data_IF_228786135650
#
_entry.id   IF_228786135650
#
_cell.length_a   1.000
_cell.length_b   1.000
_cell.length_c   1.000
_cell.angle_alpha   90.00
_cell.angle_beta   90.00
_cell.angle_gamma   90.00
#
_symmetry.space_group_name_H-M   'P 1'
#
loop_
_entity.id
_entity.type
_entity.pdbx_description
1 polymer ?
#
# COMPACT_ATOMS: atom_id res chain seq x y z
N UNK A 1 7.14 6.63 6.10
CA UNK A 1 8.46 5.32 6.00
C UNK A 1 7.99 4.28 6.41
N UNK A 2 8.73 3.25 6.25
CA UNK A 2 8.47 2.35 7.48
C UNK A 2 8.75 2.02 8.64
N UNK A 3 9.37 3.63 9.51
CA UNK A 3 9.96 3.65 10.24
C UNK A 3 9.26 2.55 11.95
N UNK A 4 10.04 2.40 12.85
CA UNK A 4 9.12 1.82 14.00
C UNK A 4 8.74 3.06 14.53
N UNK A 5 7.45 2.39 15.37
CA UNK A 5 6.79 3.29 16.69
C UNK A 5 7.92 3.98 17.15
N UNK A 6 7.57 5.27 17.87
CA UNK A 6 8.64 6.43 18.17
C UNK A 6 8.42 5.59 19.75
N UNK A 7 9.15 6.54 20.52
CA UNK A 7 9.25 6.16 22.30
C UNK A 7 7.24 6.21 22.65
N UNK A 8 6.39 6.91 22.00
CA UNK A 8 5.26 7.14 22.67
C UNK A 8 3.92 6.17 21.91
N UNK A 9 4.62 4.58 21.73
CA UNK A 9 3.95 3.93 20.55
C UNK A 9 2.98 4.38 19.29
N UNK A 10 3.49 5.81 18.57
CA UNK A 10 3.13 6.09 17.55
C UNK A 10 3.95 6.08 16.07
N UNK A 11 3.63 5.40 14.89
CA UNK A 11 4.52 5.62 13.64
C UNK A 11 4.41 7.25 13.38
N UNK A 12 5.54 7.52 12.89
CA UNK A 12 6.13 8.63 12.19
C UNK A 12 5.05 8.93 11.22
N UNK A 13 5.00 10.34 10.35
CA UNK A 13 4.39 10.69 8.90
C UNK A 13 4.79 9.05 7.78
N UNK A 14 3.85 9.33 7.54
CA UNK A 14 4.66 8.29 6.06
C UNK A 14 5.39 9.10 5.40
N UNK A 15 5.77 10.66 5.55
CA UNK A 15 7.23 10.92 5.06
C UNK A 15 7.90 11.96 6.15
N UNK A 16 9.17 11.36 6.11
CA UNK A 16 10.30 12.15 6.81
C UNK A 16 10.00 14.00 6.22
N UNK A 17 10.18 14.98 7.39
CA UNK A 17 10.17 16.13 7.13
C UNK A 17 8.50 16.58 6.60
N UNK A 18 7.38 16.49 6.66
CA UNK A 18 6.14 16.28 6.00
C UNK A 18 5.57 16.63 7.52
N UNK A 19 5.29 18.38 7.62
CA UNK A 19 4.69 18.20 9.38
C UNK A 19 3.27 18.38 9.35
N UNK A 20 2.96 17.25 9.26
CA UNK A 20 1.44 16.96 9.64
C UNK A 20 0.78 15.05 8.93
N UNK A 21 0.23 15.12 10.50
CA UNK A 21 -0.74 13.83 10.66
C UNK A 21 0.42 12.43 11.03
N UNK A 22 0.78 12.55 12.47
CA UNK A 22 0.80 11.23 13.49
C UNK A 22 0.11 10.11 12.47
N UNK A 23 0.60 8.91 12.06
CA UNK A 23 -0.30 7.94 11.84
C UNK A 23 0.10 6.93 12.50
N UNK A 24 -1.33 7.06 12.93
CA UNK A 24 -1.31 6.68 14.38
C UNK A 24 -2.64 7.19 15.69
N UNK A 25 -3.26 7.41 14.89
CA UNK A 25 -5.14 7.22 16.00
C UNK A 25 -4.94 6.85 17.32
N UNK A 26 -4.53 8.03 18.06
CA UNK A 26 -4.57 7.17 19.31
C UNK A 26 -6.12 7.56 20.16
N UNK A 27 -7.15 7.54 19.67
CA UNK A 27 -8.56 7.74 19.75
C UNK A 27 -9.54 6.80 19.01
N UNK A 28 -10.74 7.01 20.11
CA UNK A 28 -12.17 6.09 19.49
C UNK A 28 -12.30 6.68 18.24
N UNK A 29 -11.84 6.29 16.79
CA UNK A 29 -12.40 6.60 15.54
C UNK A 29 -13.55 5.60 15.02
N UNK A 30 -14.88 6.32 15.20
CA UNK A 30 -16.18 5.00 14.73
C UNK A 30 -15.84 4.23 13.70
N UNK A 31 -14.74 5.08 12.46
CA UNK A 31 -14.97 3.96 11.07
C UNK A 31 -13.65 3.59 10.86
N UNK A 32 -12.63 3.27 11.80
CA UNK A 32 -11.69 2.20 11.57
C UNK A 32 -12.27 0.71 10.88
N UNK A 33 -11.81 0.10 9.97
CA UNK A 33 -12.47 -1.41 9.40
C UNK A 33 -12.09 -2.63 10.97
N UNK A 34 -13.28 -3.13 10.93
CA UNK A 34 -13.18 -3.87 12.16
C UNK A 34 -12.08 -5.26 11.78
N UNK A 35 -11.96 -5.36 10.76
CA UNK A 35 -10.99 -6.18 9.75
C UNK A 35 -9.75 -6.40 10.30
N UNK A 36 -8.95 -6.60 11.32
CA UNK A 36 -7.31 -6.76 11.77
C UNK A 36 -7.00 -6.86 10.21
N UNK A 37 -5.63 -6.26 9.82
CA UNK A 37 -4.60 -6.60 8.51
C UNK A 37 -4.13 -8.23 9.12
N UNK A 38 -4.05 -8.99 7.95
CA UNK A 38 -3.97 -10.40 8.13
C UNK A 38 -2.45 -9.97 7.79
N UNK A 39 -1.45 -10.49 8.76
CA UNK A 39 -0.20 -11.02 8.42
C UNK A 39 0.59 -11.56 7.31
N UNK A 40 1.93 -11.82 7.20
CA UNK A 40 2.35 -12.74 6.31
C UNK A 40 2.17 -13.92 6.39
N UNK A 41 1.14 -14.76 5.51
CA UNK A 41 0.40 -16.17 5.95
C UNK A 41 0.37 -17.02 4.39
N UNK A 42 1.09 -18.39 4.64
CA UNK A 42 0.66 -18.95 3.83
C UNK A 42 -0.81 -19.49 3.30
N UNK A 43 -1.66 -19.45 4.32
CA UNK A 43 -3.25 -19.55 4.26
C UNK A 43 -4.01 -19.02 3.42
N UNK A 44 -4.22 -19.66 2.21
CA UNK A 44 -4.95 -18.55 1.16
C UNK A 44 -6.32 -18.50 2.00
N UNK A 45 -7.22 -19.57 2.61
CA UNK A 45 -8.43 -19.47 2.69
C UNK A 45 -8.14 -18.07 3.93
N UNK A 46 -7.30 -17.76 4.89
CA UNK A 46 -6.94 -16.74 5.46
C UNK A 46 -6.96 -15.54 5.06
N UNK A 47 -6.44 -15.30 3.61
CA UNK A 47 -6.12 -14.27 2.74
C UNK A 47 -7.78 -13.90 2.71
N UNK A 48 -8.70 -14.50 1.58
CA UNK A 48 -9.46 -14.57 0.85
C UNK A 48 -11.00 -14.84 2.38
N UNK A 49 -10.46 -15.12 3.76
CA UNK A 49 -12.08 -14.78 4.55
C UNK A 49 -11.83 -13.04 4.71
N UNK A 50 -10.21 -13.16 5.42
CA UNK A 50 -10.41 -11.57 5.45
C UNK A 50 -10.54 -10.30 4.10
N UNK A 51 -9.89 -10.89 2.90
CA UNK A 51 -11.05 -9.84 1.71
C UNK A 51 -12.63 -10.12 1.76
N UNK A 52 -13.12 -11.16 2.47
CA UNK A 52 -14.23 -10.90 2.09
C UNK A 52 -15.28 -10.15 3.19
N UNK A 53 -14.40 -10.13 4.25
CA UNK A 53 -14.95 -9.32 5.45
C UNK A 53 -14.52 -7.85 5.79
N UNK A 54 -13.94 -7.17 4.65
CA UNK A 54 -13.55 -5.85 4.06
C UNK A 54 -14.68 -5.18 4.26
N UNK A 55 -15.25 -4.42 4.72
CA UNK A 55 -16.24 -3.47 4.41
C UNK A 55 -15.79 -2.01 4.00
N UNK A 56 -16.71 -1.74 3.08
CA UNK A 56 -15.88 -0.13 2.30
C UNK A 56 -16.78 0.85 3.84
N UNK A 57 -15.26 1.64 4.67
CA UNK A 57 -15.70 2.98 5.00
C UNK A 57 -14.85 3.98 5.39
N UNK A 58 -15.43 5.12 5.30
CA UNK A 58 -14.48 6.36 5.67
C UNK A 58 -13.95 6.70 4.27
N UNK A 59 -12.36 7.25 4.40
CA UNK A 59 -11.70 7.89 3.10
C UNK A 59 -10.38 7.34 2.71
N UNK A 60 -10.07 6.99 1.77
CA UNK A 60 -8.64 6.44 1.55
C UNK A 60 -7.71 7.48 1.84
N UNK A 61 -6.57 6.48 2.58
CA UNK A 61 -5.27 7.02 2.56
C UNK A 61 -4.33 6.02 1.77
N UNK A 62 -3.59 6.67 0.47
CA UNK A 62 -3.02 5.89 -0.06
C UNK A 62 -1.41 5.85 0.64
N UNK A 63 -1.16 6.82 1.37
CA UNK A 63 -0.01 6.98 1.98
C UNK A 63 0.33 5.96 2.97
N UNK A 64 -0.53 5.94 3.90
CA UNK A 64 -1.19 5.36 4.83
C UNK A 64 -0.95 3.52 4.47
N UNK A 65 -1.58 3.72 3.35
CA UNK A 65 -2.06 2.27 2.74
C UNK A 65 -0.43 1.26 2.38
N UNK A 66 0.05 2.25 1.36
CA UNK A 66 1.69 1.79 1.41
C UNK A 66 2.61 1.61 2.41
N UNK A 67 2.35 2.81 3.19
CA UNK A 67 3.56 2.11 4.49
C UNK A 67 3.30 1.16 5.09
N UNK A 68 1.76 0.81 5.30
CA UNK A 68 1.92 -0.58 5.83
C UNK A 68 1.78 -1.93 5.29
N UNK A 69 2.13 -1.35 3.44
CA UNK A 69 2.51 -2.67 2.89
C UNK A 69 3.85 -2.94 3.17
N UNK A 70 4.77 -1.66 3.31
CA UNK A 70 5.71 -1.73 3.21
C UNK A 70 6.26 -2.89 4.44
N UNK A 71 5.42 -1.89 5.67
CA UNK A 71 5.66 -2.65 6.82
C UNK A 71 5.44 -4.38 7.16
N UNK A 72 5.02 -4.34 6.24
CA UNK A 72 4.52 -6.25 6.19
C UNK A 72 5.52 -6.75 5.28
N UNK A 73 6.14 -6.59 4.11
CA UNK A 73 7.14 -6.75 3.75
C UNK A 73 8.30 -6.74 4.29
N UNK A 74 9.17 -5.70 4.36
CA UNK A 74 9.97 -5.40 4.65
C UNK A 74 10.96 -6.10 5.99
N UNK A 75 12.03 -6.62 5.43
CA UNK A 75 13.00 -7.47 6.26
C UNK A 75 12.91 -7.42 7.78
N UNK A 76 12.94 -5.90 8.63
CA UNK A 76 13.19 -5.62 9.53
C UNK A 76 11.95 -5.57 10.60
N UNK A 77 10.68 -5.72 9.66
CA UNK A 77 9.51 -6.24 10.30
C UNK A 77 9.62 -7.54 10.71
N UNK A 78 9.97 -8.23 9.97
CA UNK A 78 9.65 -9.68 9.78
C UNK A 78 9.70 -10.38 11.41
N UNK A 79 10.73 -9.91 12.22
CA UNK A 79 10.47 -10.62 14.05
C UNK A 79 8.89 -10.26 14.60
N UNK A 80 8.08 -9.25 13.82
CA UNK A 80 7.16 -8.21 14.71
C UNK A 80 5.97 -8.94 14.42
N UNK A 81 5.98 -9.39 13.50
CA UNK A 81 4.21 -10.22 13.14
C UNK A 81 4.20 -11.72 13.56
N UNK A 82 2.80 -11.84 14.63
CA UNK A 82 2.82 -12.82 15.27
C UNK A 82 2.80 -13.71 14.14
N UNK A 83 2.82 -15.61 14.18
CA UNK A 83 2.53 -16.35 13.71
C UNK A 83 2.77 -16.54 12.39
N UNK A 84 4.04 -15.97 12.15
CA UNK A 84 4.77 -15.67 10.55
C UNK A 84 5.36 -16.85 10.23
N UNK A 85 5.00 -17.82 8.93
CA UNK A 85 5.37 -18.87 8.71
C UNK A 85 6.95 -18.76 7.99
N UNK A 86 7.58 -19.46 8.53
CA UNK A 86 9.12 -19.86 8.57
C UNK A 86 9.69 -19.35 6.96
N UNK A 87 8.93 -19.49 6.04
CA UNK A 87 9.19 -19.00 4.55
C UNK A 87 9.69 -17.63 4.63
N UNK A 88 8.74 -16.42 5.63
CA UNK A 88 9.27 -14.86 5.72
C UNK A 88 10.75 -14.80 6.57
N UNK A 89 11.06 -15.75 7.20
CA UNK A 89 12.80 -15.72 8.25
C UNK A 89 13.51 -14.98 7.78
N UNK A 90 14.41 -14.06 8.77
CA UNK A 90 15.49 -13.33 8.19
C UNK A 90 16.38 -13.62 7.06
N UNK A 91 16.29 -15.16 7.28
CA UNK A 91 17.74 -16.37 6.41
C UNK A 91 17.75 -16.22 5.20
N UNK A 92 15.87 -15.94 4.65
CA UNK A 92 15.46 -16.49 3.64
C UNK A 92 14.78 -15.32 2.42
N UNK A 93 15.95 -14.90 1.49
CA UNK A 93 15.23 -14.45 0.36
C UNK A 93 14.36 -14.70 -0.52
N UNK A 94 12.92 -13.58 -0.16
CA UNK A 94 11.85 -13.52 -1.08
C UNK A 94 11.73 -12.32 -2.21
N UNK A 95 11.52 -13.17 -3.19
CA UNK A 95 11.13 -11.61 -4.17
C UNK A 95 9.62 -11.03 -3.59
N UNK A 96 10.23 -9.66 -3.09
CA UNK A 96 8.85 -9.22 -2.15
C UNK A 96 7.73 -8.20 -3.23
N UNK A 97 6.25 -8.17 -3.17
CA UNK A 97 5.52 -7.97 -3.86
C UNK A 97 4.21 -6.96 -3.38
N UNK A 98 3.90 -5.91 -3.78
CA UNK A 98 2.97 -4.94 -3.38
C UNK A 98 2.17 -5.27 -4.48
N UNK A 99 0.74 -5.11 -4.60
CA UNK A 99 -0.46 -4.44 -5.02
C UNK A 99 -1.22 -4.10 -5.10
N UNK A 100 -1.12 -2.74 -5.30
CA UNK A 100 -2.34 -1.53 -5.12
C UNK A 100 -3.30 -1.60 -6.50
N UNK A 101 -4.73 -2.36 -5.51
CA UNK A 101 -6.05 -1.58 -6.82
C UNK A 101 -6.60 -0.77 -5.91
N UNK A 102 -6.96 0.23 -6.68
CA UNK A 102 -7.97 1.56 -6.09
C UNK A 102 -8.40 2.54 -7.56
N UNK A 103 -9.76 3.20 -6.92
CA UNK A 103 -10.09 4.10 -8.43
C UNK A 103 -9.53 5.29 -8.48
N UNK A 104 -7.85 5.36 -7.04
CA UNK A 104 -7.48 6.51 -7.19
C UNK A 104 -8.33 7.36 -6.35
N UNK A 105 -9.81 7.44 -5.93
CA UNK A 105 -9.84 8.02 -4.87
C UNK A 105 -9.03 8.22 -3.34
N UNK A 106 -9.19 9.42 -3.03
CA UNK A 106 -8.64 9.44 -1.29
C UNK A 106 -8.62 10.78 -0.82
N UNK A 107 -9.02 10.66 0.33
CA UNK A 107 -8.56 11.89 0.99
C UNK A 107 -7.75 12.28 1.87
N UNK A 108 -6.83 13.13 1.41
CA UNK A 108 -6.02 13.51 2.75
C UNK A 108 -5.75 14.91 3.09
N UNK A 109 -6.14 14.97 4.29
CA UNK A 109 -6.68 16.49 4.67
C UNK A 109 -5.60 17.24 4.81
N UNK A 110 -5.80 18.90 4.32
CA UNK A 110 -4.82 19.65 4.28
C UNK A 110 -3.63 19.83 5.05
N UNK A 111 -4.15 19.71 6.20
CA UNK A 111 -3.65 19.67 7.66
C UNK A 111 -2.65 18.46 7.83
N UNK A 112 -2.52 17.55 7.14
CA UNK A 112 -2.13 16.08 7.37
C UNK A 112 -0.95 16.03 6.23
N UNK A 113 -1.10 17.23 4.99
CA UNK A 113 -0.33 16.93 3.94
C UNK A 113 0.62 18.10 3.17
N UNK A 114 0.40 18.95 4.29
CA UNK A 114 0.98 20.42 3.95
C UNK A 114 0.94 20.96 2.68
N UNK A 115 0.36 20.92 1.76
CA UNK A 115 0.01 20.95 0.17
C UNK A 115 -1.52 21.63 0.14
N UNK A 116 -1.93 22.39 -0.38
CA UNK A 116 -3.18 22.83 -0.20
C UNK A 116 -3.66 23.01 -1.88
N UNK A 117 -3.23 22.25 -2.62
CA UNK A 117 -4.03 21.91 -3.76
C UNK A 117 -4.83 20.46 -3.62
N UNK A 118 -6.07 20.59 -3.46
CA UNK A 118 -6.95 19.54 -3.63
C UNK A 118 -7.92 19.72 -5.08
N UNK A 119 -8.40 18.48 -5.41
CA UNK A 119 -9.24 18.51 -6.36
C UNK A 119 -10.43 17.94 -6.51
N UNK A 120 -11.31 18.35 -5.49
CA UNK A 120 -12.32 18.22 -4.08
C UNK A 120 -12.84 16.90 -3.68
N UNK A 121 -13.81 16.55 -3.27
CA UNK A 121 -14.31 15.84 -2.24
C UNK A 121 -13.35 14.40 -2.66
N UNK A 122 -13.07 13.74 -1.92
CA UNK A 122 -12.55 12.15 -2.13
C UNK A 122 -11.69 11.98 -3.67
N UNK A 123 -10.94 13.09 -3.93
CA UNK A 123 -10.06 13.02 -5.38
C UNK A 123 -8.96 13.64 -4.54
N UNK A 124 -8.75 13.69 -3.59
CA UNK A 124 -7.03 13.84 -2.74
C UNK A 124 -6.61 15.06 -3.35
N UNK A 125 -5.58 15.12 -2.81
CA UNK A 125 -4.03 16.54 -3.09
C UNK A 125 -3.16 16.11 -4.04
N UNK A 126 -2.13 17.36 -4.53
CA UNK A 126 -1.11 16.84 -4.84
C UNK A 126 -0.06 16.53 -3.87
N UNK A 127 -0.20 17.07 -2.09
CA UNK A 127 0.41 16.31 -0.96
C UNK A 127 0.30 15.09 -0.98
N UNK A 128 -0.67 14.58 -0.91
CA UNK A 128 -1.23 13.20 -0.35
C UNK A 128 -0.59 12.00 -1.63
N UNK A 129 -0.77 12.44 -2.46
CA UNK A 129 -0.15 11.60 -3.78
C UNK A 129 1.48 11.78 -3.67
N UNK A 130 1.77 12.72 -3.76
CA UNK A 130 3.33 12.90 -3.21
C UNK A 130 3.82 12.32 -2.63
N UNK A 131 3.19 12.07 -1.18
CA UNK A 131 3.24 11.24 0.01
C UNK A 131 3.05 9.94 -0.52
N UNK A 132 2.12 9.39 -0.89
CA UNK A 132 2.31 7.84 -1.79
C UNK A 132 3.37 7.75 -2.27
N UNK A 133 3.75 8.40 -3.23
CA UNK A 133 5.19 8.67 -4.13
C UNK A 133 6.00 8.68 -3.67
N UNK A 134 6.49 8.70 -2.46
CA UNK A 134 7.83 8.83 -1.67
C UNK A 134 7.75 7.62 -1.00
N UNK A 135 6.62 7.48 -0.39
CA UNK A 135 6.97 5.71 0.25
C UNK A 135 7.08 5.07 -0.70
N UNK A 136 6.64 4.61 -1.85
CA UNK A 136 6.69 3.89 -2.90
C UNK A 136 8.27 3.93 -3.60
N UNK A 137 8.83 5.09 -3.09
CA UNK A 137 10.14 5.23 -4.13
C UNK A 137 11.15 4.51 -2.86
N UNK A 138 10.72 4.46 -1.63
CA UNK A 138 11.63 3.98 -0.38
C UNK A 138 11.28 2.30 -0.52
N UNK A 139 9.50 2.07 -0.71
CA UNK A 139 9.96 0.62 -1.16
C UNK A 139 10.72 -0.07 -2.39
N UNK A 140 10.52 0.56 -3.09
CA UNK A 140 11.28 0.46 -4.66
C UNK A 140 13.06 0.56 -4.15
N UNK A 141 13.28 1.08 -2.82
CA UNK A 141 14.97 0.89 -2.55
C UNK A 141 14.96 -0.08 -1.72
N UNK A 142 14.56 -0.83 -1.62
CA UNK A 142 14.45 -2.08 -0.71
C UNK A 142 14.05 -3.44 -1.59
N UNK A 143 13.90 -3.17 -2.92
CA UNK A 143 13.20 -3.65 -4.01
C UNK A 143 12.20 -4.77 -3.85
N UNK A 144 11.23 -3.74 -3.31
CA UNK A 144 10.06 -3.81 -3.24
C UNK A 144 9.51 -4.02 -4.67
N UNK A 145 9.04 -4.83 -5.11
CA UNK A 145 8.13 -4.62 -6.54
C UNK A 145 6.64 -4.40 -6.45
N UNK A 146 6.26 -2.82 -6.85
CA UNK A 146 4.91 -2.25 -6.66
C UNK A 146 3.90 -2.70 -8.26
N UNK A 147 3.17 -3.09 -8.25
CA UNK A 147 1.95 -3.14 -8.94
C UNK A 147 0.63 -2.41 -8.95
N UNK A 148 0.72 -1.52 -9.71
CA UNK A 148 -0.39 -0.44 -9.16
C UNK A 148 -1.59 -0.58 -10.30
N UNK A 149 -2.98 -0.98 -9.95
CA UNK A 149 -3.99 -0.90 -10.57
C UNK A 149 -4.61 0.19 -10.22
N UNK A 150 -4.91 0.77 -11.61
CA UNK A 150 -6.44 2.21 -11.25
C UNK A 150 -7.16 1.42 -11.85
N UNK A 151 -7.99 1.41 -11.20
CA UNK A 151 -9.80 1.21 -11.34
C UNK A 151 -10.66 2.76 -12.28
N UNK A 152 -11.01 2.87 -13.61
CA UNK A 152 -11.76 4.20 -13.47
C UNK A 152 -12.41 4.58 -12.51
N UNK A 153 -11.69 5.91 -12.13
CA UNK A 153 -12.35 7.11 -10.75
C UNK A 153 -11.51 8.42 -10.68
N UNK A 154 -10.69 8.50 -10.12
CA UNK A 154 -10.08 9.76 -10.37
C UNK A 154 -8.95 10.53 -11.57
N UNK A 155 -8.91 10.75 -12.70
CA UNK A 155 -7.95 11.02 -12.80
C UNK A 155 -6.68 11.25 -12.70
N UNK A 156 -6.76 12.08 -11.83
CA UNK A 156 -5.71 12.75 -11.32
C UNK A 156 -4.52 12.00 -10.59
N UNK A 157 -5.00 10.64 -10.26
CA UNK A 157 -4.13 9.83 -9.24
C UNK A 157 -2.98 8.86 -10.55
N UNK A 158 -3.33 9.35 -11.77
CA UNK A 158 -2.73 8.19 -12.81
C UNK A 158 -1.28 8.48 -13.04
N UNK A 159 -0.73 9.76 -12.99
CA UNK A 159 0.89 10.07 -12.96
C UNK A 159 1.51 9.83 -11.74
N UNK A 160 0.63 9.75 -10.98
CA UNK A 160 1.38 9.44 -9.38
C UNK A 160 1.07 7.92 -9.32
N UNK A 161 0.65 7.30 -9.69
CA UNK A 161 0.24 6.04 -9.65
C UNK A 161 1.30 5.27 -10.46
N UNK A 162 1.32 5.73 -11.84
CA UNK A 162 2.72 5.16 -12.41
C UNK A 162 4.08 5.71 -12.12
N UNK A 163 3.99 6.75 -11.48
CA UNK A 163 5.73 6.84 -10.23
C UNK A 163 5.77 6.20 -9.36
N UNK A 164 4.55 5.48 -8.74
CA UNK A 164 4.78 4.21 -7.77
C UNK A 164 5.13 3.35 -8.66
N UNK A 165 4.68 3.13 -9.62
CA UNK A 165 4.99 1.27 -10.05
C UNK A 165 6.27 1.45 -10.35
N UNK A 166 6.99 0.17 -10.15
CA UNK A 166 8.16 -0.55 -10.69
C UNK A 166 8.56 -0.46 -12.04
N UNK A 167 8.18 -0.41 -12.88
CA UNK A 167 8.06 0.28 -14.32
C UNK A 167 6.67 0.59 -15.21
N UNK A 168 6.83 0.53 -16.26
CA UNK A 168 5.66 1.02 -16.91
C UNK A 168 4.64 -0.31 -16.75
N UNK A 169 5.63 -1.81 -17.23
CA UNK A 169 4.42 -3.13 -16.80
C UNK A 169 4.00 -3.32 -15.92
N UNK A 170 4.24 -2.61 -14.64
CA UNK A 170 3.86 -2.73 -13.73
C UNK A 170 2.22 -1.34 -13.06
N UNK A 171 1.93 -0.92 -13.92
CA UNK A 171 0.82 -0.33 -14.11
C UNK A 171 -0.48 -0.75 -15.07
N UNK A 172 -1.30 -0.62 -14.40
CA UNK A 172 -2.61 -0.99 -15.41
C UNK A 172 -3.36 -0.16 -15.17
N UNK A 173 -4.46 0.03 -16.27
CA UNK A 173 -5.95 0.76 -15.70
C UNK A 173 -6.58 0.36 -16.43
N UNK A 174 -8.35 0.28 -16.02
CA UNK A 174 -9.24 -0.76 -16.16
C UNK A 174 -10.29 -0.16 -16.02
N UNK A 175 -11.55 -0.59 -16.02
CA UNK A 175 -12.42 0.05 -16.45
C UNK A 175 -13.76 -0.71 -15.84
N UNK A 176 -13.55 -1.95 -15.87
CA UNK A 176 -14.54 -3.45 -15.85
C UNK A 176 -14.41 -4.04 -15.05
N UNK A 177 -14.80 -4.78 -14.13
CA UNK A 177 -14.73 -6.05 -12.72
C UNK A 177 -13.92 -7.22 -13.57
N UNK A 178 -14.43 -7.19 -14.99
CA UNK A 178 -13.68 -8.40 -16.13
C UNK A 178 -11.92 -8.07 -16.36
N UNK A 179 -11.79 -6.60 -16.25
CA UNK A 179 -10.25 -6.19 -16.46
C UNK A 179 -9.87 -6.19 -15.16
N UNK A 180 -10.25 -5.97 -14.16
CA UNK A 180 -9.64 -6.18 -12.96
C UNK A 180 -8.88 -7.83 -12.48
N UNK A 181 -10.15 -8.87 -13.09
CA UNK A 181 -9.83 -10.31 -13.15
C UNK A 181 -8.42 -10.46 -14.33
N UNK A 182 -8.29 -10.10 -15.65
CA UNK A 182 -7.48 -10.40 -16.39
C UNK A 182 -5.63 -9.64 -15.71
N UNK A 183 -6.29 -8.01 -15.32
CA UNK A 183 -4.54 -7.17 -14.88
C UNK A 183 -4.38 -7.87 -14.21
N UNK A 184 -4.98 -8.61 -13.09
CA UNK A 184 -4.70 -9.47 -11.84
C UNK A 184 -3.85 -10.79 -12.38
N UNK A 185 -4.07 -11.49 -13.37
CA UNK A 185 -3.78 -12.57 -14.44
C UNK A 185 -2.41 -11.41 -14.84
N UNK A 186 -2.17 -10.79 -15.78
CA UNK A 186 -1.33 -10.11 -16.05
C UNK A 186 0.05 -9.84 -15.42
N UNK A 187 -0.45 -9.36 -14.14
CA UNK A 187 0.53 -8.96 -13.00
C UNK A 187 1.32 -10.30 -12.58
N UNK A 188 0.13 -11.18 -12.61
CA UNK A 188 0.68 -12.78 -12.49
C UNK A 188 1.71 -13.44 -13.22
N UNK A 189 1.65 -12.88 -14.75
CA UNK A 189 2.22 -13.23 -15.77
C UNK A 189 3.66 -12.43 -16.04
N UNK A 190 3.78 -11.12 -15.36
CA UNK A 190 4.69 -10.60 -14.91
C UNK A 190 6.16 -11.24 -13.85
N UNK A 191 4.93 -11.09 -12.98
CA UNK A 191 5.73 -12.17 -11.79
C UNK A 191 6.35 -13.66 -12.47
N UNK A 192 5.82 -14.32 -12.74
CA UNK A 192 6.16 -15.62 -13.23
C UNK A 192 7.12 -15.71 -14.01
N UNK A 193 7.29 -14.68 -15.03
CA UNK A 193 8.15 -14.59 -16.40
C UNK A 193 9.48 -14.11 -15.60
N UNK A 194 9.57 -13.45 -14.55
CA UNK A 194 10.53 -12.66 -13.62
C UNK A 194 11.02 -13.18 -12.07
N UNK A 195 10.45 -14.75 -12.02
CA UNK A 195 10.48 -15.43 -11.50
C UNK A 195 11.99 -16.48 -11.08
N UNK A 196 13.16 -15.72 -10.70
CA UNK A 196 14.46 -16.54 -10.31
C UNK A 196 14.29 -17.20 -9.25
N UNK A 197 14.77 -18.78 -10.06
CA UNK A 197 14.42 -19.89 -8.46
C UNK A 197 16.24 -19.65 -8.21
N UNK A 198 16.16 -19.21 -7.25
CA UNK A 198 17.16 -19.33 -6.33
C UNK A 198 17.78 -20.57 -5.97
N UNK A 199 18.64 -21.15 -6.09
CA UNK A 199 18.97 -22.76 -5.87
C UNK A 199 19.96 -22.53 -4.33
#
# INVERSE_FOLDING_TARGET
>A
DDDKPNGSGKFEASIKGVTGGLVGFGGNYPYCPSVPITGPTSDVSEVISAANSITKSGTGRFDVAMAWSWRVLAKKWRTEWPGMPNSFSLDKERRQIAILVTDGKTEAYSWEVDKESHWGWNNGSEGGFDNMVAVCDGMKAEDIELFMIRVNGNAAASSYMQDCATSEDHYMEISTNADLELALQDALKVIKANARIVR
#
